data_IF_444139568253
#
_entry.id   IF_444139568253
#
_cell.length_a   1.000
_cell.length_b   1.000
_cell.length_c   1.000
_cell.angle_alpha   90.00
_cell.angle_beta   90.00
_cell.angle_gamma   90.00
#
_symmetry.space_group_name_H-M   'P 1'
#
loop_
_entity.id
_entity.type
_entity.pdbx_description
1 polymer ?
#
# COMPACT_ATOMS: atom_id res chain seq x y z
N UNK A 1 24.28 17.42 2.38
CA UNK A 1 22.53 17.35 2.50
C UNK A 1 22.43 16.10 2.74
N UNK A 2 21.58 15.98 4.04
CA UNK A 2 21.40 13.88 3.93
C UNK A 2 20.30 14.24 3.39
N UNK A 3 20.04 12.98 2.10
CA UNK A 3 18.53 13.47 2.27
C UNK A 3 18.04 12.47 2.91
N UNK A 4 16.58 12.92 3.27
CA UNK A 4 15.51 11.89 3.78
C UNK A 4 15.57 10.85 3.05
N UNK A 5 14.82 9.57 3.72
CA UNK A 5 14.66 8.43 3.14
C UNK A 5 13.36 8.46 2.85
N UNK A 6 13.03 7.96 1.43
CA UNK A 6 11.88 7.79 0.97
C UNK A 6 10.49 7.50 2.01
N UNK A 7 9.54 7.88 1.86
CA UNK A 7 8.51 7.70 2.99
C UNK A 7 8.17 6.27 3.13
N UNK A 8 8.28 5.97 4.57
CA UNK A 8 8.27 4.46 4.79
C UNK A 8 9.11 3.58 4.96
N UNK A 9 10.42 4.07 4.59
CA UNK A 9 11.66 3.28 4.26
C UNK A 9 12.53 3.60 5.35
N UNK A 10 13.06 2.18 6.33
CA UNK A 10 13.39 3.02 7.90
C UNK A 10 15.18 2.31 7.69
N UNK A 11 15.86 3.39 8.26
CA UNK A 11 17.23 3.42 8.04
C UNK A 11 18.44 3.01 6.77
N UNK A 12 17.78 4.10 6.13
CA UNK A 12 18.18 4.15 4.94
C UNK A 12 17.66 2.51 3.76
N UNK A 13 16.77 1.47 4.13
CA UNK A 13 16.48 0.52 3.58
C UNK A 13 15.12 0.14 3.17
N UNK A 14 14.02 -0.61 2.22
CA UNK A 14 12.77 -0.48 2.08
C UNK A 14 12.60 -1.54 2.86
N UNK A 15 11.24 -1.44 3.16
CA UNK A 15 10.81 -2.38 4.50
C UNK A 15 9.87 -3.77 4.24
N UNK A 16 10.48 -3.95 2.68
CA UNK A 16 10.23 -4.93 2.04
C UNK A 16 11.39 -6.46 2.57
N UNK A 17 10.79 -7.53 2.46
CA UNK A 17 11.55 -8.54 2.59
C UNK A 17 11.87 -8.82 1.10
N UNK A 18 13.31 -9.89 0.79
CA UNK A 18 13.82 -10.17 -0.10
C UNK A 18 14.20 -9.47 -1.73
N UNK A 19 14.76 -10.15 -2.09
CA UNK A 19 15.53 -9.54 -3.35
C UNK A 19 14.28 -8.87 -4.53
N UNK A 20 14.26 -7.32 -4.92
CA UNK A 20 13.35 -7.21 -6.26
C UNK A 20 14.57 -7.63 -7.38
N UNK A 21 14.41 -8.75 -7.92
CA UNK A 21 14.78 -9.27 -9.26
C UNK A 21 13.98 -8.98 -9.91
N UNK A 22 13.11 -8.18 -11.11
CA UNK A 22 12.14 -7.95 -11.89
C UNK A 22 12.87 -6.92 -12.97
N UNK A 23 13.58 -7.57 -14.13
CA UNK A 23 14.37 -6.93 -14.89
C UNK A 23 13.39 -6.08 -15.79
N UNK A 24 11.93 -6.64 -15.89
CA UNK A 24 11.16 -5.65 -16.95
C UNK A 24 10.73 -4.58 -16.09
N UNK A 25 11.19 -3.95 -14.85
CA UNK A 25 11.01 -2.81 -14.16
C UNK A 25 11.67 -1.79 -14.41
N UNK A 26 11.31 -0.68 -15.08
CA UNK A 26 12.41 0.25 -15.36
C UNK A 26 12.52 1.48 -13.71
N UNK A 27 13.32 1.10 -13.20
CA UNK A 27 14.37 1.72 -11.95
C UNK A 27 15.41 2.94 -12.30
N UNK A 28 14.95 3.39 -13.47
CA UNK A 28 15.22 4.78 -13.71
C UNK A 28 14.94 5.55 -13.35
N UNK A 29 15.44 6.93 -12.70
CA UNK A 29 15.40 8.05 -11.59
C UNK A 29 14.59 7.89 -10.17
N UNK A 30 14.91 6.35 -9.97
CA UNK A 30 13.95 6.03 -8.33
C UNK A 30 15.09 5.86 -7.53
N UNK A 31 15.25 5.94 -6.43
CA UNK A 31 15.98 5.74 -5.14
C UNK A 31 15.92 4.23 -5.09
N UNK A 32 17.04 3.36 -5.06
CA UNK A 32 17.04 1.86 -4.89
C UNK A 32 17.50 1.68 -3.30
N UNK A 33 17.16 0.35 -3.08
CA UNK A 33 17.61 0.37 -1.67
C UNK A 33 18.50 -1.01 -1.82
N UNK A 34 20.02 -0.49 -1.31
CA UNK A 34 21.03 -1.33 -1.22
C UNK A 34 21.01 -3.11 -0.84
N UNK A 35 20.00 -2.98 -0.11
CA UNK A 35 20.01 -4.43 0.72
C UNK A 35 19.02 -5.29 -0.33
N UNK A 36 17.86 -4.78 -0.67
CA UNK A 36 17.06 -4.99 -1.44
C UNK A 36 16.60 -5.19 -2.54
N UNK A 37 17.40 -4.30 -3.17
CA UNK A 37 17.27 -3.85 -4.80
C UNK A 37 15.96 -2.71 -5.37
N UNK A 38 15.11 -2.86 -3.84
CA UNK A 38 13.80 -2.38 -4.55
C UNK A 38 13.44 -0.86 -4.52
N UNK A 39 13.06 -0.17 -5.76
CA UNK A 39 13.00 1.21 -5.96
C UNK A 39 11.77 1.80 -5.39
N UNK A 40 12.30 2.89 -4.93
CA UNK A 40 10.99 4.32 -4.64
C UNK A 40 11.13 5.19 -5.69
N UNK A 41 10.19 5.17 -6.33
CA UNK A 41 9.78 6.68 -7.22
C UNK A 41 8.79 7.43 -6.76
N UNK A 42 9.17 8.61 -7.49
CA UNK A 42 8.34 10.01 -7.76
C UNK A 42 7.85 9.50 -8.07
N UNK A 43 5.98 9.87 -8.08
CA UNK A 43 5.00 9.86 -8.60
C UNK A 43 4.37 11.47 -8.71
N UNK A 44 5.21 11.90 -9.96
CA UNK A 44 4.91 13.67 -10.59
C UNK A 44 3.46 13.74 -11.28
N UNK A 45 2.46 14.71 -10.75
CA UNK A 45 1.36 14.84 -11.44
C UNK A 45 0.15 13.81 -11.05
N UNK A 46 0.65 12.41 -10.27
CA UNK A 46 -0.50 11.66 -9.62
C UNK A 46 -0.96 12.40 -8.53
N UNK A 47 -1.91 11.72 -8.02
CA UNK A 47 -2.73 12.03 -6.47
C UNK A 47 -3.32 10.30 -5.74
N UNK A 48 -3.17 10.04 -4.61
CA UNK A 48 -3.64 9.00 -3.90
C UNK A 48 -4.56 9.00 -3.14
N UNK A 49 -5.82 8.50 -3.14
CA UNK A 49 -6.89 8.40 -2.18
C UNK A 49 -7.01 7.34 -1.92
N UNK A 50 -7.63 7.45 -0.45
CA UNK A 50 -7.83 5.89 0.32
C UNK A 50 -8.87 5.91 0.63
N UNK A 51 -9.90 4.86 0.82
CA UNK A 51 -11.20 5.05 1.18
C UNK A 51 -11.94 4.05 2.20
N UNK A 52 -12.62 4.00 3.21
CA UNK A 52 -12.47 3.09 4.17
C UNK A 52 -13.66 2.23 3.14
N UNK A 53 -13.38 0.49 3.42
CA UNK A 53 -14.55 0.13 2.84
C UNK A 53 -15.61 -0.69 4.33
N UNK A 54 -16.79 0.01 4.01
CA UNK A 54 -17.69 0.00 4.96
C UNK A 54 -18.25 -1.78 4.80
N UNK A 55 -18.61 -2.77 5.22
CA UNK A 55 -19.03 -4.16 5.10
C UNK A 55 -20.84 -3.79 5.15
N UNK A 56 -21.23 -5.09 4.40
CA UNK A 56 -22.73 -4.75 4.81
C UNK A 56 -22.98 -5.72 5.78
N UNK A 57 -22.41 -6.43 6.88
CA UNK A 57 -22.89 -6.56 8.54
C UNK A 57 -21.95 -5.56 9.14
N UNK A 58 -22.65 -4.12 9.35
CA UNK A 58 -21.92 -3.32 10.01
C UNK A 58 -22.87 -3.42 11.70
N UNK A 59 -21.96 -3.64 12.42
CA UNK A 59 -21.94 -3.59 14.24
C UNK A 59 -21.73 -2.32 14.40
N UNK A 60 -22.70 -1.33 15.06
CA UNK A 60 -22.67 0.19 14.91
C UNK A 60 -20.83 0.24 16.28
N UNK A 61 -20.90 -0.65 17.02
CA UNK A 61 -19.95 -0.23 18.34
C UNK A 61 -18.88 -0.98 17.69
N UNK A 62 -18.69 -1.79 16.91
CA UNK A 62 -17.60 -2.83 16.24
C UNK A 62 -17.00 -2.38 15.25
N UNK A 63 -17.80 -2.43 14.24
CA UNK A 63 -17.00 -1.90 12.90
C UNK A 63 -17.70 -1.08 11.97
N UNK A 64 -18.20 0.14 12.85
CA UNK A 64 -19.03 1.12 11.72
C UNK A 64 -17.87 1.85 10.50
N UNK A 65 -16.33 1.77 10.52
CA UNK A 65 -15.61 2.19 9.60
C UNK A 65 -14.60 1.23 9.04
N UNK A 66 -15.19 0.12 8.99
CA UNK A 66 -14.83 -0.65 7.98
C UNK A 66 -14.51 -2.34 8.54
N UNK A 67 -13.96 -3.09 8.45
CA UNK A 67 -13.07 -4.45 8.83
C UNK A 67 -11.66 -4.69 8.05
N UNK A 68 -10.98 -3.30 8.35
CA UNK A 68 -9.34 -3.30 7.63
C UNK A 68 -9.78 -3.21 6.56
N UNK A 69 -10.54 -2.86 5.56
CA UNK A 69 -9.88 -2.87 4.11
C UNK A 69 -10.59 -1.81 3.82
N UNK A 70 -9.75 -1.14 2.74
CA UNK A 70 -9.95 0.05 1.81
C UNK A 70 -9.68 0.31 0.59
N UNK A 71 -10.64 0.90 0.14
CA UNK A 71 -10.31 1.47 -1.30
C UNK A 71 -9.29 2.49 -1.83
N UNK A 72 -8.52 1.55 -2.31
CA UNK A 72 -6.95 2.92 -2.73
C UNK A 72 -7.40 3.04 -4.35
N UNK A 73 -7.38 4.63 -5.04
CA UNK A 73 -7.44 5.09 -5.75
C UNK A 73 -6.18 5.93 -6.34
N UNK A 74 -5.49 5.51 -7.46
CA UNK A 74 -4.63 6.67 -7.97
C UNK A 74 -5.33 7.32 -9.26
N UNK A 75 -4.92 8.41 -9.48
CA UNK A 75 -5.61 9.59 -10.20
C UNK A 75 -4.57 10.31 -10.95
N UNK A 76 -4.09 10.16 -12.71
CA UNK A 76 -3.62 10.66 -12.90
C UNK A 76 -3.85 12.42 -13.62
N UNK A 77 -3.54 12.95 -13.27
CA UNK A 77 -3.44 14.77 -13.12
C UNK A 77 -2.97 15.30 -14.40
N UNK A 78 -2.20 14.94 -14.81
CA UNK A 78 -1.34 15.07 -16.30
C UNK A 78 -1.74 14.45 -17.05
N UNK A 79 -0.84 14.65 -18.48
CA UNK A 79 -0.48 14.08 -20.21
C UNK A 79 -0.75 12.43 -19.53
N UNK A 80 -1.13 11.77 -20.24
CA UNK A 80 -0.99 10.02 -20.57
C UNK A 80 0.73 9.88 -20.03
N UNK A 81 0.81 9.01 -18.92
CA UNK A 81 2.20 8.81 -18.33
C UNK A 81 2.01 7.80 -17.59
N UNK A 82 2.85 6.71 -17.25
CA UNK A 82 3.03 5.76 -16.51
C UNK A 82 3.00 5.78 -14.91
N UNK A 83 2.65 5.33 -13.77
CA UNK A 83 2.96 5.36 -12.62
C UNK A 83 3.83 4.40 -12.09
N UNK A 84 5.35 4.28 -11.89
CA UNK A 84 6.23 3.52 -11.99
C UNK A 84 6.49 2.78 -10.87
N UNK A 85 5.64 3.83 -9.50
CA UNK A 85 5.14 3.18 -8.10
C UNK A 85 4.35 2.11 -8.26
N UNK A 86 3.28 2.34 -9.43
CA UNK A 86 1.92 1.36 -9.35
C UNK A 86 2.71 -0.31 -10.43
N UNK A 87 2.29 -1.38 -9.52
CA UNK A 87 2.69 -2.43 -10.37
C UNK A 87 1.34 -3.10 -10.42
N UNK A 88 1.10 -3.78 -11.67
CA UNK A 88 0.49 -4.88 -12.24
C UNK A 88 0.50 -6.07 -13.29
N UNK A 89 0.10 -7.46 -12.87
CA UNK A 89 0.47 -8.42 -13.40
C UNK A 89 0.15 -8.79 -14.93
N UNK A 90 0.71 -9.68 -15.50
CA UNK A 90 0.44 -10.01 -16.87
C UNK A 90 -0.46 -9.82 -17.64
N UNK A 91 -1.88 -9.90 -16.75
CA UNK A 91 -3.13 -9.49 -17.24
C UNK A 91 -3.58 -7.75 -17.49
N UNK A 92 -1.88 -7.08 -16.84
CA UNK A 92 -3.00 -5.44 -16.41
C UNK A 92 -3.77 -5.46 -15.39
N UNK A 93 -3.82 -6.72 -14.03
CA UNK A 93 -4.81 -6.04 -12.88
C UNK A 93 -3.98 -5.43 -11.72
N UNK A 94 -4.21 -4.37 -11.19
CA UNK A 94 -3.22 -3.90 -10.63
C UNK A 94 -2.61 -4.33 -9.03
N UNK A 95 -1.64 -4.18 -8.97
CA UNK A 95 -1.14 -4.63 -7.83
C UNK A 95 -0.76 -4.04 -6.68
N UNK A 96 -1.80 -3.76 -5.92
CA UNK A 96 -2.05 -2.38 -5.00
C UNK A 96 -1.51 -2.86 -3.78
N UNK A 97 -1.04 -3.83 -3.14
CA UNK A 97 -1.01 -4.54 -1.85
C UNK A 97 0.61 -4.64 -1.98
N UNK A 98 0.81 -5.03 -2.94
CA UNK A 98 2.57 -4.95 -3.65
C UNK A 98 3.20 -3.73 -3.77
N UNK A 99 2.34 -2.85 -4.03
CA UNK A 99 2.90 -1.31 -4.32
C UNK A 99 2.84 -0.48 -3.30
N UNK A 100 1.95 -0.75 -2.39
CA UNK A 100 1.96 0.15 -1.24
C UNK A 100 3.04 0.13 0.08
N UNK A 101 3.12 0.86 0.51
CA UNK A 101 3.81 0.64 2.30
C UNK A 101 2.36 1.60 2.89
N UNK A 102 2.40 0.76 4.35
CA UNK A 102 1.26 0.75 5.26
C UNK A 102 2.00 1.51 6.37
N UNK A 103 1.81 2.73 6.60
CA UNK A 103 2.90 3.29 8.09
C UNK A 103 1.58 3.38 9.20
N UNK A 104 1.79 2.86 10.47
CA UNK A 104 1.03 2.82 11.79
C UNK A 104 1.63 2.77 12.72
N UNK A 105 1.38 3.63 13.75
CA UNK A 105 2.01 4.11 15.11
C UNK A 105 4.19 4.11 14.77
N UNK A 106 4.36 4.96 13.86
CA UNK A 106 5.69 5.20 12.96
C UNK A 106 6.10 4.04 12.27
N UNK A 107 6.04 3.00 12.31
CA UNK A 107 6.48 1.66 11.58
C UNK A 107 6.08 1.63 10.09
N UNK A 108 6.29 1.05 9.39
CA UNK A 108 6.28 0.49 7.99
C UNK A 108 5.58 -0.41 8.42
N UNK A 109 5.12 -0.86 7.27
CA UNK A 109 4.32 -2.49 7.09
C UNK A 109 4.29 -2.45 5.94
N UNK A 110 4.28 -3.98 5.26
CA UNK A 110 4.33 -4.08 3.59
C UNK A 110 3.35 -5.59 3.69
N UNK A 111 2.41 -5.82 2.76
CA UNK A 111 2.06 -6.91 2.51
C UNK A 111 3.19 -7.85 2.03
N UNK A 112 2.85 -9.74 2.75
CA UNK A 112 4.13 -10.79 2.63
C UNK A 112 4.21 -11.26 1.40
N UNK A 113 3.00 -10.41 0.42
CA UNK A 113 3.06 -11.28 -1.28
C UNK A 113 3.39 -11.19 -1.73
N UNK A 114 4.53 -12.09 -2.18
CA UNK A 114 5.75 -12.08 -3.36
C UNK A 114 4.87 -11.34 -4.80
N UNK A 115 5.92 -10.76 -5.61
CA UNK A 115 5.62 -10.15 -6.81
C UNK A 115 5.64 -11.33 -7.53
N UNK A 116 4.26 -11.61 -8.86
CA UNK A 116 4.60 -12.12 -9.96
C UNK A 116 5.47 -12.35 -10.63
N UNK A 117 5.93 -13.12 -11.73
CA UNK A 117 6.93 -13.63 -12.55
C UNK A 117 7.28 -12.64 -13.46
N UNK A 118 6.00 -12.11 -13.58
CA UNK A 118 5.57 -11.18 -14.45
C UNK A 118 4.84 -9.94 -14.48
N UNK A 119 5.62 -8.50 -14.70
CA UNK A 119 5.08 -7.71 -13.31
C UNK A 119 5.31 -6.68 -14.74
N UNK A 120 4.24 -5.60 -14.46
CA UNK A 120 4.39 -4.21 -15.29
C UNK A 120 4.04 -2.98 -14.25
N UNK A 121 5.07 -1.59 -14.99
CA UNK A 121 4.43 -0.45 -14.14
C UNK A 121 3.07 -0.26 -15.07
N UNK A 122 2.20 0.64 -14.17
CA UNK A 122 0.89 1.19 -15.07
C UNK A 122 0.74 2.33 -15.62
N UNK A 123 0.74 2.02 -16.78
CA UNK A 123 -0.03 3.29 -17.89
C UNK A 123 -1.14 4.12 -17.52
N UNK A 124 -0.94 4.94 -17.52
CA UNK A 124 -2.48 6.20 -17.20
C UNK A 124 -2.91 7.08 -18.37
N UNK A 125 -4.31 6.79 -19.30
CA UNK A 125 -4.33 8.05 -19.68
C UNK A 125 -4.48 9.68 -18.82
N UNK A 126 -4.88 10.55 -19.70
CA UNK A 126 -4.90 11.70 -19.17
C UNK A 126 -6.18 11.85 -18.16
N UNK A 127 -6.09 12.37 -16.98
CA UNK A 127 -7.38 12.25 -15.66
C UNK A 127 -8.76 10.71 -15.62
N UNK A 128 -7.11 9.84 -15.98
CA UNK A 128 -7.34 8.57 -15.53
C UNK A 128 -7.34 8.14 -13.93
N UNK A 129 -8.58 7.47 -13.53
CA UNK A 129 -8.34 6.80 -12.22
C UNK A 129 -8.30 5.49 -12.30
N UNK A 130 -7.78 4.74 -11.20
CA UNK A 130 -7.42 3.35 -11.68
C UNK A 130 -7.61 2.85 -10.08
N UNK A 131 -8.26 2.15 -9.02
CA UNK A 131 -9.20 1.48 -8.11
C UNK A 131 -9.04 0.04 -7.39
N UNK A 132 -8.65 0.15 -6.61
CA UNK A 132 -8.14 -1.88 -6.14
C UNK A 132 -8.50 -1.35 -4.71
N UNK A 133 -8.84 -2.74 -4.20
CA UNK A 133 -8.79 -3.15 -2.44
C UNK A 133 -7.45 -3.16 -1.84
N UNK A 134 -7.62 -2.84 -0.66
CA UNK A 134 -6.37 -3.45 0.00
C UNK A 134 -6.82 -3.86 1.47
N UNK A 135 -5.86 -4.91 2.16
CA UNK A 135 -6.70 -5.33 3.31
C UNK A 135 -5.66 -5.39 4.03
N UNK A 136 -5.38 -4.66 5.35
CA UNK A 136 -4.58 -4.56 6.29
C UNK A 136 -4.52 -5.27 6.90
N UNK A 137 -5.69 -6.23 7.64
CA UNK A 137 -5.80 -7.40 8.40
C UNK A 137 -4.70 -8.63 7.94
N UNK A 138 -4.63 -8.54 6.42
CA UNK A 138 -3.18 -9.74 5.68
C UNK A 138 -1.47 -8.72 6.11
N UNK A 139 -2.00 -7.64 6.77
CA UNK A 139 -0.42 -7.36 7.10
C UNK A 139 -0.06 -7.97 8.11
N UNK A 140 1.39 -8.51 8.14
CA UNK A 140 1.80 -9.39 9.19
C UNK A 140 2.75 -8.55 10.15
N UNK A 141 3.16 -8.82 11.02
CA UNK A 141 3.98 -8.20 12.32
C UNK A 141 3.14 -7.11 12.67
N UNK A 142 1.95 -6.29 12.22
CA UNK A 142 1.19 -5.54 13.03
C UNK A 142 0.31 -6.37 14.57
N UNK A 143 0.77 -5.76 15.59
CA UNK A 143 -0.06 -5.53 17.29
C UNK A 143 -0.99 -5.09 17.28
N UNK A 144 -2.06 -5.64 16.87
CA UNK A 144 -3.26 -5.25 16.94
C UNK A 144 -3.95 -4.85 18.16
N UNK A 145 -4.26 -3.88 18.13
CA UNK A 145 -5.04 -3.81 19.66
C UNK A 145 -5.78 -4.56 20.62
N UNK A 146 -6.03 -4.85 21.86
CA UNK A 146 -6.58 -5.09 23.02
C UNK A 146 -7.80 -4.54 22.89
N UNK A 147 -9.39 -4.61 22.82
CA UNK A 147 -10.61 -4.08 23.00
C UNK A 147 -10.65 -3.62 21.36
N UNK A 148 -11.14 -2.05 21.76
CA UNK A 148 -11.84 -1.19 21.08
C UNK A 148 -11.00 0.45 20.48
N UNK A 149 -10.31 0.57 19.60
CA UNK A 149 -9.83 1.85 19.17
C UNK A 149 -9.43 1.81 17.55
N UNK A 150 -9.62 2.88 17.23
CA UNK A 150 -9.00 3.33 15.74
C UNK A 150 -7.55 3.27 15.53
N UNK A 151 -7.57 2.43 14.61
CA UNK A 151 -6.02 1.89 14.03
C UNK A 151 -5.51 2.90 12.66
N UNK A 152 -4.88 3.57 12.80
CA UNK A 152 -4.44 4.80 11.92
C UNK A 152 -3.51 4.29 10.82
N UNK A 153 -3.69 4.43 9.45
CA UNK A 153 -2.88 3.99 8.75
C UNK A 153 -2.47 5.20 7.75
N UNK A 154 -1.19 5.70 7.35
CA UNK A 154 -0.55 6.24 6.34
C UNK A 154 -0.12 5.18 5.12
N UNK A 155 -1.18 5.41 4.26
CA UNK A 155 -0.58 4.49 2.74
C UNK A 155 0.15 5.19 1.71
N UNK A 156 1.17 4.68 1.11
CA UNK A 156 2.35 5.42 0.68
C UNK A 156 2.68 4.67 -0.65
N UNK A 157 2.45 4.85 -1.47
CA UNK A 157 2.90 5.18 -3.08
C UNK A 157 3.84 5.83 -3.90
N UNK A 158 4.92 5.19 -3.88
CA UNK A 158 6.27 6.35 -4.10
C UNK A 158 6.18 7.82 -2.77
N UNK A 159 6.14 8.27 -3.59
CA UNK A 159 6.08 9.69 -2.93
C UNK A 159 4.76 10.14 -2.56
N UNK A 160 3.60 9.53 -2.61
CA UNK A 160 2.00 10.10 -2.65
C UNK A 160 1.84 9.09 -1.27
N UNK A 161 1.15 10.21 -0.46
CA UNK A 161 0.70 9.64 0.51
C UNK A 161 -0.91 10.17 0.98
N UNK A 162 -1.66 9.21 1.46
CA UNK A 162 -2.82 9.26 2.00
C UNK A 162 -2.97 8.62 3.33
N UNK A 163 -3.47 9.12 4.35
CA UNK A 163 -4.61 8.84 5.45
C UNK A 163 -5.16 8.26 6.00
N UNK A 164 -6.10 7.59 6.32
CA UNK A 164 -7.31 6.54 6.96
C UNK A 164 -6.95 6.35 8.08
N UNK A 165 -8.67 5.21 8.64
CA UNK A 165 -8.62 4.62 9.77
C UNK A 165 -9.48 3.27 9.82
N UNK A 166 -9.69 2.78 9.76
CA UNK A 166 -10.87 1.89 10.72
C UNK A 166 -10.93 1.88 12.33
N UNK A 167 -11.85 1.03 12.74
CA UNK A 167 -12.09 0.95 14.14
C UNK A 167 -11.78 -0.46 14.38
N UNK A 168 -10.68 -1.12 15.32
CA UNK A 168 -10.58 -2.14 15.27
C UNK A 168 -11.00 -2.59 16.73
N UNK A 169 -11.57 -4.00 16.72
CA UNK A 169 -12.94 -4.20 18.10
C UNK A 169 -11.80 -5.62 18.01
N UNK A 170 -11.38 -6.22 18.81
CA UNK A 170 -10.47 -7.45 19.17
C UNK A 170 -11.45 -8.51 18.91
N UNK A 171 -12.53 -8.45 19.65
CA UNK A 171 -13.89 -9.86 19.79
C UNK A 171 -14.71 -9.98 18.10
N UNK A 172 -14.23 -8.73 17.18
CA UNK A 172 -14.81 -9.32 16.09
C UNK A 172 -13.63 -9.32 14.85
N UNK A 173 -12.52 -8.89 14.71
CA UNK A 173 -10.74 -8.91 14.31
C UNK A 173 -10.07 -9.77 13.93
N UNK A 174 -10.07 -10.26 15.46
CA UNK A 174 -9.17 -10.92 16.03
C UNK A 174 -8.90 -12.27 14.99
N UNK A 175 -10.29 -13.27 14.84
CA UNK A 175 -10.80 -13.91 14.18
C UNK A 175 -10.64 -13.94 12.45
N UNK A 176 -10.90 -12.25 12.18
CA UNK A 176 -10.82 -12.08 10.73
C UNK A 176 -9.37 -12.06 10.37
N UNK A 177 -8.28 -11.61 11.11
CA UNK A 177 -6.90 -11.76 11.17
C UNK A 177 -6.27 -12.86 10.98
N UNK A 178 -6.66 -13.86 11.84
CA UNK A 178 -6.03 -15.33 12.06
C UNK A 178 -6.69 -15.77 10.56
N UNK A 179 -7.78 -15.42 10.24
CA UNK A 179 -8.67 -16.13 9.02
C UNK A 179 -7.57 -15.37 7.64
N UNK A 180 -6.48 -14.58 7.74
CA UNK A 180 -6.43 -14.06 6.74
C UNK A 180 -4.51 -13.89 6.37
N UNK A 181 -4.32 -14.30 7.47
CA UNK A 181 -2.83 -15.10 7.30
C UNK A 181 -3.02 -16.08 6.42
#
# INVERSE_FOLDING_TARGET
MVRSNPAGWVNQGAPWEGDFCHPEIDTAGATVCLSTGRPAFACPGFTLKVEQVIPADVKEFQNPFGDGKFTVSVTNNGPKQICKALFADASGAPLFEQSLIAISEQEPHVWSQALPASIKQVEFEAGQTITGEVDTLKIQNISWPQGGMRVYFTFVLGDLMSANFFYYYSSCHDSMVEARK
#
